data_IF_427242693417
#
_entry.id   IF_427242693417
#
_cell.length_a   1.000
_cell.length_b   1.000
_cell.length_c   1.000
_cell.angle_alpha   90.00
_cell.angle_beta   90.00
_cell.angle_gamma   90.00
#
_symmetry.space_group_name_H-M   'P 1'
#
loop_
_entity.id
_entity.type
_entity.pdbx_description
1 polymer ?
#
# COMPACT_ATOMS: atom_id res chain seq x y z
N UNK A 1 -5.18 0.55 -19.14
CA UNK A 1 -4.47 1.59 -18.77
C UNK A 1 -3.96 0.82 -17.69
N UNK A 2 -2.56 1.61 -17.28
CA UNK A 2 -1.61 0.94 -16.03
C UNK A 2 -1.37 2.11 -15.37
N UNK A 3 -1.57 1.06 -13.57
CA UNK A 3 -1.49 2.00 -12.50
C UNK A 3 -0.59 1.33 -11.76
N UNK A 4 0.88 2.69 -11.48
CA UNK A 4 1.95 1.89 -10.33
C UNK A 4 1.73 2.31 -9.44
N UNK A 5 1.70 1.54 -7.96
CA UNK A 5 1.67 1.42 -6.58
C UNK A 5 2.98 1.29 -5.98
N UNK A 6 3.88 2.62 -5.75
CA UNK A 6 4.76 2.03 -5.12
C UNK A 6 4.57 2.15 -3.25
N UNK A 7 4.97 0.56 -2.50
CA UNK A 7 4.96 0.76 -0.92
C UNK A 7 6.18 0.65 -0.46
N UNK A 8 6.36 1.63 0.72
CA UNK A 8 7.97 1.88 1.14
C UNK A 8 7.84 1.73 2.66
N UNK A 9 8.96 0.93 3.33
CA UNK A 9 9.11 1.25 4.66
C UNK A 9 10.79 0.74 4.70
N UNK A 10 10.39 0.13 6.04
CA UNK A 10 12.01 -0.41 6.45
C UNK A 10 11.25 -1.87 7.28
N UNK A 11 12.26 -2.98 6.92
CA UNK A 11 12.24 -4.22 7.56
C UNK A 11 11.33 -4.48 8.86
N UNK A 12 10.34 -5.27 8.78
CA UNK A 12 9.49 -5.71 9.91
C UNK A 12 8.23 -4.99 9.53
N UNK A 13 8.50 -3.73 8.87
CA UNK A 13 6.71 -3.37 8.60
C UNK A 13 6.12 -4.06 7.69
N UNK A 14 6.05 -5.55 7.08
CA UNK A 14 5.31 -6.21 5.91
C UNK A 14 5.16 -5.63 4.80
N UNK A 15 6.14 -4.83 4.16
CA UNK A 15 5.71 -4.17 2.64
C UNK A 15 5.77 -5.11 1.96
N UNK A 16 6.93 -6.16 1.66
CA UNK A 16 6.49 -7.36 0.84
C UNK A 16 5.07 -8.01 1.04
N UNK A 17 4.61 -8.35 2.05
CA UNK A 17 3.45 -8.76 2.42
C UNK A 17 2.22 -8.07 2.04
N UNK A 18 1.85 -6.56 2.05
CA UNK A 18 0.97 -5.61 1.65
C UNK A 18 0.85 -6.02 0.49
N UNK A 19 2.22 -5.44 -0.28
CA UNK A 19 2.58 -5.71 -2.09
C UNK A 19 1.73 -6.90 -2.69
N UNK A 20 1.98 -8.15 -1.77
CA UNK A 20 1.52 -9.39 -3.01
C UNK A 20 -0.01 -9.55 -2.44
N UNK A 21 -0.10 -8.99 -1.36
CA UNK A 21 -1.96 -8.69 -1.00
C UNK A 21 -2.47 -8.43 -1.96
N UNK A 22 -2.08 -6.82 -2.58
CA UNK A 22 -2.61 -5.98 -3.73
C UNK A 22 -2.42 -6.74 -4.74
N UNK A 23 -1.31 -7.19 -5.11
CA UNK A 23 -1.14 -8.30 -6.48
C UNK A 23 -2.21 -9.25 -6.44
N UNK A 24 -2.25 -10.21 -5.51
CA UNK A 24 -3.17 -11.48 -5.67
C UNK A 24 -4.75 -11.00 -5.68
N UNK A 25 -4.57 -9.37 -4.51
CA UNK A 25 -6.18 -9.15 -5.52
C UNK A 25 -6.62 -8.74 -6.56
N UNK A 26 -5.00 -7.77 -7.25
CA UNK A 26 -5.26 -7.57 -8.47
C UNK A 26 -5.79 -8.53 -9.76
N UNK A 27 -5.07 -9.53 -9.39
CA UNK A 27 -5.02 -11.17 -10.72
C UNK A 27 -6.67 -11.54 -10.03
N UNK A 28 -7.09 -11.65 -8.71
CA UNK A 28 -8.81 -11.96 -8.62
C UNK A 28 -9.62 -10.98 -9.38
N UNK A 29 -9.47 -10.06 -9.54
CA UNK A 29 -10.25 -9.03 -10.31
C UNK A 29 -9.67 -9.17 -11.92
N UNK A 30 -9.22 -10.19 -12.11
CA UNK A 30 -8.91 -10.23 -13.74
C UNK A 30 -7.84 -9.05 -14.24
N UNK A 31 -6.92 -8.22 -13.77
CA UNK A 31 -6.22 -7.73 -13.59
C UNK A 31 -4.74 -8.37 -14.61
N UNK A 32 -4.44 -7.73 -15.42
CA UNK A 32 -2.59 -7.92 -15.57
C UNK A 32 -2.01 -7.27 -14.11
N UNK A 33 -0.91 -8.03 -13.91
CA UNK A 33 -0.24 -7.82 -12.55
C UNK A 33 1.38 -8.14 -12.58
N UNK A 34 2.45 -7.00 -12.55
CA UNK A 34 3.43 -7.19 -12.22
C UNK A 34 4.09 -6.79 -10.97
N UNK A 35 4.72 -7.66 -9.92
CA UNK A 35 5.36 -7.00 -8.64
C UNK A 35 6.90 -7.15 -8.69
N UNK A 36 7.55 -5.83 -8.17
CA UNK A 36 8.88 -6.16 -8.24
C UNK A 36 9.29 -5.55 -6.60
N UNK A 37 9.46 -6.25 -6.26
CA UNK A 37 10.41 -5.77 -4.61
C UNK A 37 11.59 -5.56 -4.65
N UNK A 38 12.46 -4.91 -3.84
CA UNK A 38 13.85 -4.06 -3.83
C UNK A 38 13.67 -4.08 -2.03
N UNK A 39 14.83 -5.23 -1.58
CA UNK A 39 15.46 -5.00 -0.39
C UNK A 39 16.32 -4.58 -0.18
N UNK A 40 16.80 -3.98 1.02
CA UNK A 40 18.27 -3.15 1.37
C UNK A 40 19.09 -4.18 2.17
N UNK A 41 19.50 -4.58 1.54
CA UNK A 41 20.99 -5.45 2.01
C UNK A 41 20.84 -6.48 2.78
N UNK A 42 21.64 -7.11 3.62
CA UNK A 42 21.66 -8.41 4.51
C UNK A 42 21.37 -6.99 6.20
N UNK A 43 20.86 -6.27 6.49
CA UNK A 43 21.06 -5.70 7.49
C UNK A 43 18.93 -5.96 7.96
N UNK A 44 19.11 -6.11 8.85
CA UNK A 44 17.72 -5.89 9.53
C UNK A 44 17.37 -4.70 9.66
N UNK A 45 16.43 -4.48 9.74
CA UNK A 45 15.71 -3.20 9.93
C UNK A 45 16.17 -2.16 8.73
N UNK A 46 16.92 -2.60 7.38
CA UNK A 46 16.85 -1.79 5.93
C UNK A 46 15.54 -1.78 4.93
N UNK A 47 15.61 -0.22 4.55
CA UNK A 47 14.83 -0.48 3.67
C UNK A 47 14.37 -1.36 2.95
N UNK A 48 12.87 -1.49 3.00
CA UNK A 48 11.73 -1.79 2.05
C UNK A 48 11.21 -1.48 1.17
N UNK A 49 11.31 -1.54 -0.06
CA UNK A 49 10.29 -1.27 -1.24
C UNK A 49 9.85 -2.14 -2.73
N UNK A 50 8.21 -2.22 -2.65
CA UNK A 50 7.67 -3.12 -3.59
C UNK A 50 6.74 -2.37 -4.88
N UNK A 51 6.69 -1.92 -5.81
CA UNK A 51 5.58 -1.75 -6.51
C UNK A 51 5.36 -2.64 -7.01
N UNK A 52 3.82 -2.65 -7.31
CA UNK A 52 3.30 -3.11 -7.63
C UNK A 52 2.46 -2.58 -8.87
N UNK A 53 2.70 -2.84 -10.12
CA UNK A 53 1.73 -2.79 -11.35
C UNK A 53 0.46 -3.27 -11.83
N UNK A 54 -0.61 -2.61 -11.89
CA UNK A 54 -2.11 -3.33 -12.31
C UNK A 54 -2.57 -2.46 -13.75
N UNK A 55 -2.91 -3.56 -14.41
CA UNK A 55 -3.67 -3.12 -15.61
C UNK A 55 -4.51 -3.78 -16.18
N UNK A 56 -5.20 -2.76 -17.19
CA UNK A 56 -6.40 -3.34 -17.65
C UNK A 56 -6.12 -4.90 -18.88
N UNK A 57 -5.04 -4.13 -19.64
CA UNK A 57 -4.22 -5.03 -20.50
C UNK A 57 -2.89 -5.36 -20.53
N UNK A 58 -2.12 -5.74 -21.53
CA UNK A 58 -0.67 -6.42 -21.16
C UNK A 58 -0.17 -5.12 -21.09
N UNK A 59 0.43 -5.70 -20.01
CA UNK A 59 1.90 -4.29 -19.01
C UNK A 59 3.23 -3.96 -19.92
N UNK A 60 3.09 -2.80 -19.99
CA UNK A 60 4.42 -2.57 -21.19
C UNK A 60 5.36 -1.73 -20.25
N UNK A 61 4.88 -1.25 -19.25
CA UNK A 61 5.84 -0.50 -18.33
C UNK A 61 6.67 -1.61 -17.89
N UNK A 62 8.16 -0.73 -17.71
CA UNK A 62 9.20 -1.87 -17.02
C UNK A 62 9.07 -2.22 -15.87
N UNK A 63 10.21 -3.64 -15.51
CA UNK A 63 9.91 -3.85 -14.06
C UNK A 63 10.56 -2.47 -13.02
N UNK A 64 11.24 -1.47 -12.97
CA UNK A 64 11.73 -0.28 -12.59
C UNK A 64 10.58 0.75 -13.25
N UNK A 65 9.33 1.37 -12.75
CA UNK A 65 8.89 2.26 -13.16
C UNK A 65 9.56 3.81 -13.01
N UNK A 66 9.36 4.46 -14.15
CA UNK A 66 10.14 5.83 -14.02
C UNK A 66 9.06 6.96 -13.34
N UNK A 67 7.87 6.13 -13.40
CA UNK A 67 6.38 6.97 -12.74
C UNK A 67 5.52 6.53 -12.08
N UNK A 68 5.18 6.69 -10.79
CA UNK A 68 4.07 5.97 -9.54
C UNK A 68 3.01 6.86 -9.40
N UNK A 69 1.84 5.89 -9.89
CA UNK A 69 0.49 6.63 -9.61
C UNK A 69 -0.15 6.76 -8.08
N UNK A 70 0.39 6.03 -7.33
CA UNK A 70 0.38 6.15 -5.86
C UNK A 70 1.49 5.63 -4.76
N UNK A 71 1.19 6.08 -3.86
CA UNK A 71 2.33 5.74 -3.13
C UNK A 71 1.99 5.24 -1.53
N UNK A 72 2.27 4.00 -0.94
CA UNK A 72 2.03 3.90 0.70
C UNK A 72 3.67 4.02 1.18
N UNK A 73 3.49 4.68 2.61
CA UNK A 73 4.78 5.27 2.77
C UNK A 73 4.85 5.17 4.69
N UNK A 74 5.16 3.94 4.86
CA UNK A 74 5.62 3.27 6.46
C UNK A 74 6.52 4.05 7.06
N UNK A 75 7.70 4.68 6.22
CA UNK A 75 8.88 5.02 6.87
C UNK A 75 9.27 5.97 5.74
N UNK A 76 9.99 7.26 6.18
CA UNK A 76 10.28 8.46 5.81
C UNK A 76 11.87 8.36 4.99
N UNK A 77 12.40 7.82 5.13
CA UNK A 77 13.55 6.61 4.52
C UNK A 77 13.17 6.42 2.76
N UNK A 78 12.14 6.09 2.58
CA UNK A 78 11.33 5.92 1.51
C UNK A 78 10.69 6.73 0.47
N UNK A 79 10.46 7.27 1.14
CA UNK A 79 10.09 9.10 0.82
C UNK A 79 11.00 9.40 -0.30
N UNK A 80 11.92 9.68 0.16
CA UNK A 80 13.09 10.54 -0.44
C UNK A 80 13.48 9.61 -1.48
N UNK A 81 13.45 8.39 -1.80
CA UNK A 81 13.39 7.61 -2.40
C UNK A 81 12.91 7.22 -3.66
N UNK A 82 10.77 7.57 -3.65
CA UNK A 82 10.34 7.78 -4.86
C UNK A 82 10.00 8.67 -5.08
N UNK A 83 10.24 9.93 -4.40
CA UNK A 83 10.81 11.37 -4.97
C UNK A 83 10.50 11.85 -6.22
N UNK A 84 11.75 10.92 -7.11
CA UNK A 84 12.21 11.38 -8.16
C UNK A 84 11.23 11.13 -9.51
N UNK A 85 10.37 10.11 -8.52
CA UNK A 85 9.18 9.61 -9.59
C UNK A 85 7.96 10.05 -9.11
N UNK A 86 7.45 10.70 -8.41
CA UNK A 86 6.34 11.29 -8.14
C UNK A 86 5.85 12.48 -9.05
N UNK A 87 4.50 12.08 -9.67
CA UNK A 87 3.77 13.39 -10.34
C UNK A 87 3.04 14.24 -9.70
N UNK A 88 2.50 15.20 -10.41
CA UNK A 88 1.16 15.93 -9.89
C UNK A 88 -0.03 15.05 -9.82
N UNK A 89 -0.52 15.04 -8.52
CA UNK A 89 -1.65 14.03 -8.60
C UNK A 89 -1.23 12.50 -7.97
N UNK A 90 -0.50 12.27 -7.64
CA UNK A 90 -0.26 11.24 -7.03
C UNK A 90 -0.96 11.41 -5.69
N UNK A 91 -1.12 9.91 -5.05
CA UNK A 91 -2.26 9.92 -4.07
C UNK A 91 -1.08 8.92 -2.93
N UNK A 92 -0.84 10.25 -2.25
CA UNK A 92 0.10 9.31 -0.95
C UNK A 92 -0.47 9.21 0.25
N UNK A 93 -0.62 7.96 0.69
CA UNK A 93 -0.80 7.42 2.11
C UNK A 93 0.23 6.87 2.97
N UNK A 94 0.52 7.93 3.89
CA UNK A 94 1.43 7.97 4.74
C UNK A 94 0.80 7.29 6.34
N UNK A 95 1.56 6.83 7.20
CA UNK A 95 1.59 6.50 8.04
C UNK A 95 2.11 8.39 9.22
N UNK A 96 0.75 8.32 9.57
CA UNK A 96 1.05 10.34 9.74
C UNK A 96 2.40 10.08 11.12
N UNK A 97 2.03 9.02 12.69
CA UNK A 97 2.98 9.47 13.40
C UNK A 97 4.88 8.91 13.31
N UNK A 98 4.87 8.22 12.10
CA UNK A 98 6.30 8.27 10.84
C UNK A 98 6.55 8.85 9.91
N UNK A 99 5.68 9.49 9.47
CA UNK A 99 6.11 10.19 7.82
C UNK A 99 5.79 11.31 8.13
N UNK A 100 6.10 12.52 8.30
CA UNK A 100 5.98 13.57 8.08
C UNK A 100 5.97 13.98 6.41
N UNK A 101 4.39 14.72 5.98
CA UNK A 101 4.37 15.23 4.92
C UNK A 101 5.59 16.04 4.12
N UNK A 102 5.77 14.99 2.87
CA UNK A 102 7.03 15.97 1.84
C UNK A 102 6.62 16.97 1.30
N UNK A 103 7.68 17.81 1.48
CA UNK A 103 7.60 19.22 0.61
C UNK A 103 7.77 19.45 -0.30
N UNK A 104 8.16 18.57 -1.18
CA UNK A 104 8.31 18.33 -2.87
C UNK A 104 7.33 18.19 -3.44
N UNK A 105 5.86 17.50 -2.68
CA UNK A 105 5.06 16.48 -3.61
C UNK A 105 3.97 17.43 -3.95
N UNK A 106 3.92 18.58 -5.01
CA UNK A 106 2.82 19.34 -5.03
C UNK A 106 1.76 18.96 -5.79
N UNK A 107 0.65 19.05 -5.29
CA UNK A 107 -0.27 18.57 -5.78
C UNK A 107 -0.87 17.29 -5.22
N UNK A 108 0.05 16.51 -4.58
CA UNK A 108 0.11 15.30 -3.95
C UNK A 108 -1.35 14.91 -3.34
N UNK A 109 -2.55 14.13 -3.64
CA UNK A 109 -3.80 13.82 -2.40
C UNK A 109 -3.10 12.88 -1.34
N UNK A 110 -2.70 13.87 -0.13
CA UNK A 110 -2.29 13.38 0.87
C UNK A 110 -3.47 12.72 1.86
N UNK A 111 -3.07 11.24 2.20
CA UNK A 111 -4.11 10.79 3.16
C UNK A 111 -3.29 9.97 4.28
N UNK A 112 -3.15 10.73 5.62
CA UNK A 112 -2.33 11.20 6.37
C UNK A 112 -3.00 9.88 7.68
N UNK A 113 -2.91 8.69 7.54
CA UNK A 113 -3.74 7.81 8.85
C UNK A 113 -2.46 7.49 9.74
N UNK A 114 -3.21 7.54 11.39
CA UNK A 114 -2.24 7.26 12.37
C UNK A 114 -2.58 5.50 12.83
N UNK A 115 -1.75 5.00 11.52
CA UNK A 115 -1.62 3.08 11.00
C UNK A 115 -0.98 2.38 12.46
N UNK A 116 -0.10 3.41 13.30
CA UNK A 116 0.70 2.83 13.76
C UNK A 116 -0.16 2.79 14.76
N UNK A 117 -0.51 4.07 15.20
CA UNK A 117 -1.43 3.99 16.66
C UNK A 117 -3.03 3.44 16.70
N UNK A 118 -3.80 2.86 15.38
CA UNK A 118 -4.93 2.53 15.36
C UNK A 118 -4.06 0.82 15.32
N UNK A 119 -3.53 0.46 15.17
CA UNK A 119 -2.76 -1.36 15.23
C UNK A 119 -2.47 -1.12 16.82
N UNK A 120 -1.67 -0.72 17.46
CA UNK A 120 -1.60 -0.27 19.33
C UNK A 120 -2.99 -0.63 19.43
N UNK A 121 -3.58 0.15 18.80
CA UNK A 121 -5.14 0.41 19.96
C UNK A 121 -5.90 -0.62 19.64
N UNK A 122 -6.13 -1.28 18.78
CA UNK A 122 -6.40 -2.88 18.12
C UNK A 122 -5.67 -4.04 18.78
N UNK A 123 -4.69 -3.92 19.44
CA UNK A 123 -4.06 -4.80 20.22
C UNK A 123 -3.16 -5.74 19.27
N UNK A 124 -3.01 -4.49 17.84
CA UNK A 124 -2.63 -5.62 16.71
C UNK A 124 -1.11 -4.82 16.33
N UNK A 125 -0.09 -4.88 16.86
CA UNK A 125 1.06 -3.85 16.81
C UNK A 125 1.83 -3.99 15.42
N UNK A 126 1.82 -5.19 14.96
CA UNK A 126 2.13 -5.30 13.63
C UNK A 126 1.27 -4.93 12.50
N UNK A 127 -0.14 -4.74 12.87
CA UNK A 127 -1.07 -4.50 11.84
C UNK A 127 -1.07 -3.32 10.73
N UNK A 128 0.03 -2.43 11.47
CA UNK A 128 0.00 -0.81 10.53
C UNK A 128 0.39 -1.25 8.88
N UNK A 129 0.93 -1.69 8.36
CA UNK A 129 1.27 -1.90 7.06
C UNK A 129 -0.42 -2.05 6.55
N UNK A 130 -0.78 -3.44 7.02
CA UNK A 130 -2.29 -3.89 6.74
C UNK A 130 -3.99 -2.62 6.82
N UNK A 131 -3.25 -1.91 7.80
CA UNK A 131 -4.08 -1.12 8.20
C UNK A 131 -4.06 0.05 6.70
N UNK A 132 -2.82 0.61 6.87
CA UNK A 132 -2.47 1.62 5.78
C UNK A 132 -3.11 1.28 4.21
N UNK A 133 -2.62 -0.22 3.78
CA UNK A 133 -3.25 -0.77 2.83
C UNK A 133 -4.78 -0.65 2.58
N UNK A 134 -5.33 -0.72 3.38
CA UNK A 134 -6.87 -1.10 3.95
C UNK A 134 -7.41 0.56 3.33
N UNK A 135 -6.32 1.60 4.09
CA UNK A 135 -6.90 3.11 3.88
C UNK A 135 -6.31 3.02 2.32
N UNK A 136 -4.93 2.53 1.48
CA UNK A 136 -4.89 2.92 0.35
C UNK A 136 -5.90 2.14 -0.84
N UNK A 137 -6.71 1.50 -0.45
CA UNK A 137 -7.31 0.54 -1.44
C UNK A 137 -8.71 1.94 -1.29
N UNK A 138 -9.24 1.85 -0.16
CA UNK A 138 -10.37 2.65 0.23
C UNK A 138 -9.96 3.88 -0.62
N UNK A 139 -9.27 4.61 -0.32
CA UNK A 139 -8.68 6.36 -1.40
C UNK A 139 -8.80 6.36 -2.70
N UNK A 140 -8.10 4.81 -3.31
CA UNK A 140 -7.56 4.66 -4.73
C UNK A 140 -9.11 3.86 -5.36
N UNK A 141 -9.45 3.30 -4.87
CA UNK A 141 -10.27 2.14 -5.58
C UNK A 141 -9.58 1.27 -6.46
N UNK A 142 -8.58 1.40 -6.48
CA UNK A 142 -7.41 0.23 -7.28
C UNK A 142 -7.54 -1.04 -7.48
N UNK A 143 -8.32 -1.97 -6.29
CA UNK A 143 -8.63 -3.04 -6.46
C UNK A 143 -10.21 -3.25 -5.03
N UNK A 144 -10.87 -4.09 -5.13
CA UNK A 144 -11.90 -3.75 -4.11
C UNK A 144 -11.63 -4.95 -2.69
N UNK A 145 -11.69 -4.06 -1.62
CA UNK A 145 -11.05 -4.46 0.32
C UNK A 145 -11.78 -5.86 -0.57
N UNK A 146 -12.84 -6.28 -0.51
CA UNK A 146 -13.23 -7.75 -0.22
C UNK A 146 -12.13 -8.68 -1.18
N UNK A 147 -11.45 -8.16 -1.89
CA UNK A 147 -10.59 -8.92 -2.58
C UNK A 147 -9.34 -8.77 -2.03
N UNK A 148 -8.95 -7.96 -1.48
CA UNK A 148 -7.92 -7.97 -0.50
C UNK A 148 -8.19 -8.99 0.61
N UNK A 149 -8.93 -9.12 1.92
CA UNK A 149 -9.65 -10.15 2.31
C UNK A 149 -9.44 -11.35 1.45
N UNK A 150 -10.30 -11.67 0.66
CA UNK A 150 -10.10 -12.85 -0.14
C UNK A 150 -8.63 -13.38 -0.22
N UNK A 151 -7.66 -12.69 -0.57
CA UNK A 151 -6.17 -12.75 -0.94
C UNK A 151 -5.96 -12.99 -0.07
N UNK A 152 -5.66 -12.98 1.34
CA UNK A 152 -5.04 -13.13 2.60
C UNK A 152 -4.93 -14.48 2.70
N UNK A 153 -6.28 -15.57 2.53
CA UNK A 153 -5.81 -16.80 2.45
C UNK A 153 -4.73 -17.75 1.67
N UNK A 154 -4.91 -16.98 0.45
CA UNK A 154 -3.20 -17.37 -0.47
C UNK A 154 -2.40 -16.94 -0.33
N UNK A 155 -2.00 -15.97 0.58
CA UNK A 155 -0.75 -15.10 0.47
C UNK A 155 -0.05 -15.21 1.91
N UNK A 156 -0.88 -15.40 2.68
CA UNK A 156 -0.65 -15.99 4.05
C UNK A 156 -0.05 -17.65 4.11
N UNK A 157 1.19 -17.42 4.51
CA UNK A 157 1.81 -19.47 5.28
C UNK A 157 0.82 -19.75 5.78
N UNK A 158 0.95 -20.90 6.07
CA UNK A 158 0.02 -21.86 6.70
C UNK A 158 0.10 -21.43 8.00
N UNK A 159 1.14 -21.28 8.63
CA UNK A 159 1.44 -21.19 9.53
C UNK A 159 1.43 -20.06 10.49
N UNK A 160 0.94 -18.73 9.38
CA UNK A 160 0.20 -17.41 9.79
C UNK A 160 -1.19 -17.17 9.42
N UNK A 161 -2.21 -18.58 8.96
CA UNK A 161 -3.50 -18.25 8.74
C UNK A 161 -4.48 -18.14 9.81
N UNK A 162 -3.74 -18.08 11.46
CA UNK A 162 -4.54 -17.75 12.55
C UNK A 162 -4.61 -16.39 12.52
N UNK A 163 -3.61 -15.51 11.73
CA UNK A 163 -3.81 -14.18 11.97
C UNK A 163 -4.79 -13.90 10.80
N UNK A 164 -5.18 -14.70 10.04
CA UNK A 164 -6.45 -13.84 8.97
C UNK A 164 -7.28 -13.34 9.64
N UNK A 165 -8.29 -13.33 10.54
CA UNK A 165 -8.74 -12.43 10.98
C UNK A 165 -8.61 -11.27 11.39
N UNK A 166 -7.39 -11.30 12.23
CA UNK A 166 -6.81 -9.93 12.82
C UNK A 166 -6.23 -8.96 11.27
N UNK A 167 -5.81 -9.56 10.48
CA UNK A 167 -5.32 -8.91 9.53
C UNK A 167 -6.49 -8.22 8.75
N UNK A 168 -7.64 -9.29 8.46
CA UNK A 168 -8.72 -8.52 7.89
C UNK A 168 -9.37 -7.83 8.73
N UNK A 169 -9.45 -7.45 9.59
CA UNK A 169 -9.72 -6.19 10.88
C UNK A 169 -8.55 -5.16 10.92
N UNK A 170 -7.82 -4.96 10.38
CA UNK A 170 -6.82 -4.20 10.38
C UNK A 170 -6.84 -3.52 9.18
N UNK A 171 -7.27 -4.18 7.59
CA UNK A 171 -7.87 -3.63 6.41
C UNK A 171 -9.27 -2.72 6.86
N UNK A 172 -9.80 -3.35 7.39
CA UNK A 172 -11.54 -3.26 7.22
C UNK A 172 -11.07 -1.66 7.94
N UNK A 173 -10.68 -1.70 9.09
CA UNK A 173 -10.36 -0.31 10.23
C UNK A 173 -9.56 1.06 9.19
N UNK A 174 -8.39 0.41 8.48
CA UNK A 174 -8.07 1.41 7.54
C UNK A 174 -8.43 1.91 6.37
N UNK A 175 -9.63 0.91 6.12
CA UNK A 175 -10.73 1.57 4.73
C UNK A 175 -11.47 2.77 5.58
N UNK A 176 -11.90 1.95 6.82
CA UNK A 176 -13.41 2.81 7.54
C UNK A 176 -12.75 4.03 8.21
N UNK A 177 -11.55 4.14 8.46
CA UNK A 177 -10.92 5.21 8.71
C UNK A 177 -11.06 6.63 7.95
N UNK A 178 -10.13 5.88 5.85
CA UNK A 178 -10.31 7.14 4.97
C UNK A 178 -12.09 7.44 5.23
N UNK A 179 -13.28 6.56 5.26
CA UNK A 179 -14.59 7.12 4.87
C UNK A 179 -14.83 7.78 6.33
N UNK A 180 -14.46 7.57 7.14
CA UNK A 180 -14.72 8.40 8.06
C UNK A 180 -14.17 9.56 8.21
N UNK A 181 -13.37 10.10 7.02
CA UNK A 181 -12.29 11.22 7.19
C UNK A 181 -13.21 12.12 5.79
N UNK A 182 -13.77 11.21 5.23
CA UNK A 182 -14.21 12.17 3.82
C UNK A 182 -13.03 12.04 2.96
N UNK A 183 -11.90 11.38 2.75
CA UNK A 183 -10.58 11.76 1.76
C UNK A 183 -10.40 10.77 0.98
N UNK A 184 -11.88 9.96 0.61
CA UNK A 184 -11.77 8.86 -0.52
C UNK A 184 -11.30 9.55 -1.62
N UNK A 185 -10.58 9.31 -2.72
CA UNK A 185 -10.48 9.99 -3.48
C UNK A 185 -11.66 10.30 -4.60
N UNK A 186 -12.02 11.32 -5.52
CA UNK A 186 -13.05 11.54 -5.93
C UNK A 186 -12.84 10.50 -7.77
N UNK A 187 -11.64 10.15 -7.42
CA UNK A 187 -11.12 9.83 -8.84
C UNK A 187 -10.85 8.41 -8.91
N UNK A 188 -11.65 7.46 -8.86
CA UNK A 188 -11.79 5.70 -9.39
C UNK A 188 -10.53 5.64 -10.31
N UNK A 189 -9.37 4.48 -9.91
CA UNK A 189 -8.40 4.30 -10.40
C UNK A 189 -8.80 4.02 -11.87
N UNK A 190 -9.61 3.56 -11.92
CA UNK A 190 -9.72 3.43 -13.50
C UNK A 190 -10.59 3.57 -14.31
N UNK A 191 -11.10 4.88 -13.98
CA UNK A 191 -11.77 5.79 -14.41
C UNK A 191 -11.12 6.58 -15.58
#
# INVERSE_FOLDING_TARGET
>A
MERAVTMTGIGGQGIQLIAKLMAEAGMREGRQVMMFGMFGGMIRGGSSESTVVLADDEIVSPPIVPEVWAVLAMHPEGVAKVTPKVRPGVVLVRNAPMVPPPRDWSGAKDVAIPATDLAKSMGQPLGAGMIALGALVEATRIVGLSSLVDALTGVLPPHRQKHIAANRECLERGAAWVREQGTAAETAAWS
#
